data_IF_563170138759
#
_entry.id   IF_563170138759
#
_cell.length_a   1.000
_cell.length_b   1.000
_cell.length_c   1.000
_cell.angle_alpha   90.00
_cell.angle_beta   90.00
_cell.angle_gamma   90.00
#
_symmetry.space_group_name_H-M   'P 1'
#
loop_
_entity.id
_entity.type
_entity.pdbx_description
1 polymer ?
#
# COMPACT_ATOMS: atom_id res chain seq x y z
N UNK A 1 5.66 2.47 -4.50
CA UNK A 1 4.11 3.16 -4.12
C UNK A 1 4.63 4.44 -3.60
N UNK A 2 4.20 5.90 -4.16
CA UNK A 2 4.51 6.79 -4.47
C UNK A 2 3.97 7.75 -3.19
N UNK A 3 3.06 7.39 -2.23
CA UNK A 3 2.34 8.49 -1.58
C UNK A 3 2.45 7.32 -0.08
N UNK A 4 2.58 8.37 1.40
CA UNK A 4 1.70 7.88 2.49
C UNK A 4 1.27 8.99 3.63
N UNK A 5 0.64 8.80 4.48
CA UNK A 5 -0.24 9.73 5.46
C UNK A 5 1.15 10.99 5.42
N UNK A 6 2.11 11.00 5.98
CA UNK A 6 3.16 12.30 6.75
C UNK A 6 3.80 12.55 5.46
N UNK A 7 4.37 11.88 4.56
CA UNK A 7 5.13 12.29 3.68
C UNK A 7 6.64 11.80 3.90
N UNK A 8 6.96 10.74 4.36
CA UNK A 8 8.28 10.22 4.97
C UNK A 8 9.05 9.04 3.96
N UNK A 9 10.02 9.39 4.02
CA UNK A 9 10.96 8.59 3.11
C UNK A 9 10.95 8.74 1.42
N UNK A 10 10.91 9.92 0.98
CA UNK A 10 10.79 9.96 -0.25
C UNK A 10 9.23 9.78 -0.67
N UNK A 11 8.61 9.45 0.39
CA UNK A 11 6.85 9.26 -0.21
C UNK A 11 6.21 11.15 -0.33
N UNK A 12 5.43 11.27 -1.25
CA UNK A 12 4.48 12.14 -1.37
C UNK A 12 3.80 11.89 -0.10
N UNK A 13 3.36 13.14 0.65
CA UNK A 13 2.18 13.57 1.97
C UNK A 13 1.01 13.18 1.68
N UNK A 14 0.08 12.98 1.52
CA UNK A 14 -1.75 12.83 1.71
C UNK A 14 -1.85 13.95 2.48
N UNK A 15 -1.42 14.20 3.12
CA UNK A 15 -1.79 15.68 4.23
C UNK A 15 -2.23 16.62 3.31
N UNK A 16 -0.77 16.67 1.83
CA UNK A 16 -1.39 18.16 0.95
C UNK A 16 -2.73 17.98 0.56
N UNK A 17 -3.17 17.04 0.44
CA UNK A 17 -5.04 17.08 0.06
C UNK A 17 -5.93 17.26 0.85
N UNK A 18 -5.49 18.30 1.30
CA UNK A 18 -6.41 19.13 2.66
C UNK A 18 -8.32 18.89 2.04
N UNK A 19 -8.41 19.13 0.95
CA UNK A 19 -9.68 19.27 0.43
C UNK A 19 -10.16 17.71 0.55
N UNK A 20 -9.58 16.95 0.04
CA UNK A 20 -10.17 15.49 -0.01
C UNK A 20 -10.02 15.21 1.39
N UNK A 21 -9.62 15.06 2.16
CA UNK A 21 -9.20 14.62 3.63
C UNK A 21 -10.48 15.73 4.19
N UNK A 22 -10.33 16.81 4.54
CA UNK A 22 -11.56 17.21 4.98
C UNK A 22 -12.96 16.67 4.37
N UNK A 23 -13.51 16.33 3.05
CA UNK A 23 -14.50 16.05 2.86
C UNK A 23 -14.78 14.27 3.43
N UNK A 24 -13.54 13.84 2.96
CA UNK A 24 -13.89 12.36 3.53
C UNK A 24 -14.21 11.94 5.18
N UNK A 25 -13.14 13.52 6.12
CA UNK A 25 -13.32 13.26 7.49
C UNK A 25 -14.89 13.65 7.50
N UNK A 26 -15.27 14.88 6.86
CA UNK A 26 -16.52 15.21 7.52
C UNK A 26 -18.30 13.92 6.44
N UNK A 27 -17.25 13.26 5.91
CA UNK A 27 -18.22 12.02 5.86
C UNK A 27 -18.39 11.09 6.52
N UNK A 28 -17.02 10.93 7.51
CA UNK A 28 -16.87 10.57 8.62
C UNK A 28 -17.39 10.42 9.52
N UNK A 29 -17.28 11.62 10.27
CA UNK A 29 -17.66 12.41 11.31
C UNK A 29 -18.97 11.95 12.07
N UNK A 30 -19.19 11.33 12.65
CA UNK A 30 -20.24 10.72 13.48
C UNK A 30 -19.63 10.77 14.89
N UNK A 31 -20.71 11.15 15.62
CA UNK A 31 -20.80 11.36 17.18
C UNK A 31 -19.39 10.81 17.85
N UNK A 32 -18.58 11.01 18.19
CA UNK A 32 -17.43 10.41 18.87
C UNK A 32 -16.39 9.82 18.15
N UNK A 33 -16.06 10.56 16.94
CA UNK A 33 -14.67 10.10 15.37
C UNK A 33 -14.21 11.06 15.36
N UNK A 34 -12.84 11.16 16.28
CA UNK A 34 -12.03 12.27 15.91
C UNK A 34 -10.80 12.11 15.02
N UNK A 35 -10.43 13.66 14.69
CA UNK A 35 -9.54 13.49 14.07
C UNK A 35 -7.93 12.85 13.44
N UNK A 36 -7.86 12.19 15.17
CA UNK A 36 -7.07 11.35 15.41
C UNK A 36 -7.43 10.21 14.94
N UNK A 37 -8.86 9.69 14.96
CA UNK A 37 -9.13 8.17 14.46
C UNK A 37 -9.10 7.98 12.75
N UNK A 38 -9.52 9.74 12.69
CA UNK A 38 -9.33 9.67 11.32
C UNK A 38 -7.80 9.20 10.34
N UNK A 39 -6.71 10.27 11.12
CA UNK A 39 -5.56 9.81 11.01
C UNK A 39 -4.84 8.67 11.00
N UNK A 40 -5.46 7.98 12.05
CA UNK A 40 -4.81 6.43 12.07
C UNK A 40 -5.69 5.93 11.00
N UNK A 41 -6.54 5.66 10.61
CA UNK A 41 -7.14 4.87 9.54
C UNK A 41 -6.86 5.18 8.15
N UNK A 42 -6.34 6.62 8.06
CA UNK A 42 -5.45 6.81 6.57
C UNK A 42 -4.38 5.83 6.37
N UNK A 43 -3.48 6.25 8.11
CA UNK A 43 -2.52 5.53 7.80
C UNK A 43 -2.51 3.70 7.55
N UNK A 44 -3.75 3.44 7.94
CA UNK A 44 -4.31 2.20 8.15
C UNK A 44 -4.17 1.17 6.66
N UNK A 45 -5.02 2.17 6.21
CA UNK A 45 -5.03 1.86 4.74
C UNK A 45 -4.06 2.17 3.84
N UNK A 46 -3.08 3.20 4.10
CA UNK A 46 -1.90 3.24 3.15
C UNK A 46 -1.21 1.67 3.80
N UNK A 47 -0.76 1.73 4.86
CA UNK A 47 0.19 0.21 5.13
C UNK A 47 -0.65 -1.13 4.38
N UNK A 48 -1.98 -1.60 4.97
CA UNK A 48 -2.38 -2.17 4.51
C UNK A 48 -2.27 -2.71 2.46
N UNK A 49 -2.46 -1.75 1.69
CA UNK A 49 -2.39 -1.27 0.42
C UNK A 49 -0.67 -1.61 0.22
N UNK A 50 0.30 -0.93 0.84
CA UNK A 50 1.74 -1.70 0.73
C UNK A 50 1.88 -3.06 1.25
N UNK A 51 1.33 -3.72 2.69
CA UNK A 51 1.19 -4.79 2.45
C UNK A 51 0.83 -6.04 1.43
N UNK A 52 -0.38 -5.78 0.77
CA UNK A 52 -0.61 -6.40 -0.20
C UNK A 52 0.33 -6.05 -1.36
N UNK A 53 0.69 -5.14 -2.04
CA UNK A 53 1.57 -5.14 -3.00
C UNK A 53 2.74 -5.45 -2.65
N UNK A 54 3.52 -5.88 -1.55
CA UNK A 54 4.90 -6.61 -1.23
C UNK A 54 3.96 -8.21 -1.38
N UNK A 55 3.50 -8.24 -0.66
CA UNK A 55 3.53 -9.95 -0.59
C UNK A 55 2.69 -10.48 -2.06
N UNK A 56 2.17 -9.86 -3.16
CA UNK A 56 1.64 -10.33 -4.53
C UNK A 56 3.48 -10.14 -5.42
N UNK A 57 4.25 -9.06 -5.45
CA UNK A 57 5.41 -9.18 -5.94
C UNK A 57 6.19 -9.84 -5.40
N UNK A 58 6.05 -10.39 -4.14
CA UNK A 58 6.96 -11.86 -3.54
C UNK A 58 6.42 -13.18 -4.39
N UNK A 59 5.19 -12.92 -4.25
CA UNK A 59 4.64 -14.39 -4.95
C UNK A 59 4.77 -14.59 -6.40
N UNK A 60 4.92 -13.31 -6.89
CA UNK A 60 5.29 -13.40 -8.75
C UNK A 60 6.56 -13.55 -8.66
N UNK A 61 7.36 -12.84 -7.77
CA UNK A 61 8.90 -13.70 -7.88
C UNK A 61 9.08 -15.07 -7.36
N UNK A 62 8.34 -15.35 -6.96
CA UNK A 62 8.51 -16.99 -6.38
C UNK A 62 7.93 -17.87 -7.15
N UNK A 63 6.26 -17.39 -7.74
CA UNK A 63 6.46 -18.31 -8.95
C UNK A 63 7.23 -18.51 -10.34
N UNK A 64 7.71 -17.20 -10.33
CA UNK A 64 8.66 -17.31 -11.71
C UNK A 64 9.98 -18.40 -11.08
N UNK A 65 10.29 -17.92 -10.13
CA UNK A 65 11.95 -19.00 -10.24
C UNK A 65 11.43 -20.22 -10.45
N UNK A 66 10.14 -20.80 -9.73
CA UNK A 66 9.79 -22.06 -9.81
C UNK A 66 9.75 -22.75 -10.77
N UNK A 67 9.01 -21.79 -12.31
CA UNK A 67 8.87 -22.13 -13.24
C UNK A 67 9.97 -22.36 -14.16
N UNK A 68 11.23 -21.42 -13.41
CA UNK A 68 12.74 -21.49 -14.29
C UNK A 68 13.49 -22.71 -13.83
N UNK A 69 13.25 -23.38 -12.70
CA UNK A 69 13.32 -24.42 -11.88
C UNK A 69 12.79 -26.00 -12.33
N UNK A 70 11.47 -25.25 -12.89
CA UNK A 70 11.12 -26.93 -13.64
C UNK A 70 10.95 -26.88 -15.20
N UNK A 71 11.82 -25.85 -15.72
CA UNK A 71 12.28 -26.18 -17.25
C UNK A 71 13.27 -26.74 -17.21
N UNK A 72 13.70 -28.03 -17.32
CA UNK A 72 15.05 -29.04 -17.32
C UNK A 72 15.75 -28.37 -18.61
N UNK A 73 17.01 -27.46 -18.30
CA UNK A 73 18.67 -27.75 -18.64
C UNK A 73 18.04 -28.61 -19.92
N UNK A 74 18.19 -28.67 -21.06
CA UNK A 74 17.56 -29.65 -22.34
C UNK A 74 19.42 -29.60 -22.90
N UNK A 75 19.97 -29.64 -22.11
CA UNK A 75 22.04 -29.83 -22.43
C UNK A 75 21.51 -31.44 -23.54
N UNK A 76 20.91 -30.90 -24.81
CA UNK A 76 21.72 -32.22 -25.83
C UNK A 76 21.45 -31.58 -27.21
N UNK A 77 22.13 -30.70 -27.23
CA UNK A 77 22.91 -30.00 -28.36
C UNK A 77 24.24 -29.59 -28.11
#
# INVERSE_FOLDING_TARGET
>A
MAYNYDGVSTKQSFKQYKNINKTIFGILNTDGYTQADYVADIRAAFHTLKRRYHKRNHDLRRKIKRTQESQPNSDWE
#
